data_IF_364889295326
#
_entry.id   IF_364889295326
#
_cell.length_a   1.000
_cell.length_b   1.000
_cell.length_c   1.000
_cell.angle_alpha   90.00
_cell.angle_beta   90.00
_cell.angle_gamma   90.00
#
_symmetry.space_group_name_H-M   'P 1'
#
loop_
_entity.id
_entity.type
_entity.pdbx_description
1 polymer ?
#
# COMPACT_ATOMS: atom_id res chain seq x y z
N UNK A 1 -9.04 -30.27 27.82
CA UNK A 1 -8.53 -29.18 27.87
C UNK A 1 -9.50 -28.61 26.13
N UNK A 2 -10.60 -27.87 25.92
CA UNK A 2 -10.80 -27.98 24.91
C UNK A 2 -10.45 -26.29 24.37
N UNK A 3 -9.57 -26.72 23.44
CA UNK A 3 -8.95 -25.59 22.42
C UNK A 3 -10.40 -24.50 21.75
N UNK A 4 -10.54 -23.10 22.11
CA UNK A 4 -11.70 -22.31 21.69
C UNK A 4 -10.83 -21.99 20.09
N UNK A 5 -9.92 -21.54 19.93
CA UNK A 5 -9.20 -21.20 18.71
C UNK A 5 -8.05 -22.11 18.05
N UNK A 6 -8.00 -22.48 17.09
CA UNK A 6 -7.13 -23.14 16.44
C UNK A 6 -5.81 -22.33 16.03
N UNK A 7 -5.39 -22.72 14.88
CA UNK A 7 -4.44 -22.17 14.05
C UNK A 7 -4.71 -20.55 13.58
N UNK A 8 -4.40 -19.87 13.65
CA UNK A 8 -4.43 -17.97 13.11
C UNK A 8 -4.76 -18.79 11.84
N UNK A 9 -6.21 -18.09 10.86
CA UNK A 9 -7.25 -18.53 9.64
C UNK A 9 -7.17 -16.90 9.52
N UNK A 10 -6.42 -16.28 8.53
CA UNK A 10 -6.94 -15.08 7.55
C UNK A 10 -6.89 -15.57 5.95
N UNK A 11 -8.35 -15.41 5.33
CA UNK A 11 -8.48 -15.80 4.28
C UNK A 11 -8.29 -15.01 3.05
N UNK A 12 -8.14 -15.23 2.08
CA UNK A 12 -7.87 -14.44 0.83
C UNK A 12 -8.31 -13.15 0.73
N UNK A 13 -9.81 -13.61 0.94
CA UNK A 13 -10.99 -12.80 0.67
C UNK A 13 -10.84 -11.48 1.45
N UNK A 14 -10.11 -11.39 2.71
CA UNK A 14 -9.81 -10.14 4.31
C UNK A 14 -8.88 -9.64 2.95
N UNK A 15 -7.66 -10.21 2.46
CA UNK A 15 -7.06 -9.21 1.83
C UNK A 15 -7.58 -8.80 0.63
N UNK A 16 -8.35 -9.45 -0.05
CA UNK A 16 -9.29 -8.33 -1.00
C UNK A 16 -9.84 -8.06 -0.67
N UNK A 17 -10.88 -7.77 0.24
CA UNK A 17 -11.67 -6.25 0.98
C UNK A 17 -10.67 -5.30 1.24
N UNK A 18 -9.49 -5.45 2.05
CA UNK A 18 -8.71 -4.66 2.14
C UNK A 18 -8.12 -3.87 0.98
N UNK A 19 -7.62 -4.62 -0.04
CA UNK A 19 -7.29 -3.95 -1.13
C UNK A 19 -8.15 -3.66 -2.11
N UNK A 20 -9.65 -3.68 -2.36
CA UNK A 20 -10.84 -3.31 -2.57
C UNK A 20 -11.16 -1.27 -1.94
N UNK A 21 -10.83 -1.62 -0.32
CA UNK A 21 -11.20 -0.84 0.10
C UNK A 21 -10.23 0.34 0.09
N UNK A 22 -8.22 0.17 0.32
CA UNK A 22 -7.39 1.06 -0.31
C UNK A 22 -7.64 1.46 -2.17
N UNK A 23 -7.97 0.62 -2.52
CA UNK A 23 -8.08 1.18 -4.18
C UNK A 23 -9.26 2.29 -4.35
N UNK A 24 -10.25 1.73 -3.24
CA UNK A 24 -11.39 3.25 -3.57
C UNK A 24 -11.32 4.51 -2.49
N UNK A 25 -10.35 3.81 -1.61
CA UNK A 25 -9.83 4.84 -1.09
C UNK A 25 -8.92 6.56 -1.85
N UNK A 26 -8.03 5.50 -2.53
CA UNK A 26 -7.34 6.26 -3.67
C UNK A 26 -7.87 7.28 -4.47
N UNK A 27 -8.66 6.22 -5.17
CA UNK A 27 -9.77 7.64 -6.32
C UNK A 27 -10.27 8.40 -5.32
N UNK A 28 -11.12 7.82 -4.07
CA UNK A 28 -11.71 9.26 -3.63
C UNK A 28 -10.72 10.19 -3.12
N UNK A 29 -9.69 10.07 -2.55
CA UNK A 29 -9.16 11.26 -2.27
C UNK A 29 -8.28 12.03 -3.34
N UNK A 30 -8.36 11.33 -4.68
CA UNK A 30 -8.06 12.43 -5.68
C UNK A 30 -9.41 13.35 -5.98
N UNK A 31 -10.69 12.74 -5.98
CA UNK A 31 -11.84 13.43 -6.49
C UNK A 31 -11.90 14.48 -4.73
N UNK A 32 -11.92 14.52 -4.14
CA UNK A 32 -12.38 15.10 -2.97
C UNK A 32 -10.41 16.32 -2.32
N UNK A 33 -9.44 15.84 -2.99
CA UNK A 33 -8.30 16.33 -2.37
C UNK A 33 -8.02 17.40 -4.17
N UNK A 34 -7.86 16.74 -5.28
CA UNK A 34 -7.42 17.54 -6.35
C UNK A 34 -8.72 18.04 -7.22
N UNK A 35 -9.95 17.85 -7.23
CA UNK A 35 -11.23 18.30 -7.75
C UNK A 35 -11.50 19.65 -7.30
N UNK A 36 -12.14 20.70 -8.23
CA UNK A 36 -12.83 21.90 -7.38
C UNK A 36 -13.73 21.69 -6.97
N UNK A 37 -14.54 20.47 -7.04
CA UNK A 37 -16.02 20.23 -6.43
C UNK A 37 -15.82 20.45 -5.04
N UNK A 38 -14.89 19.84 -4.50
CA UNK A 38 -14.80 19.87 -3.12
C UNK A 38 -13.91 21.19 -2.23
N UNK A 39 -14.90 22.09 -1.79
CA UNK A 39 -14.00 23.43 -1.40
C UNK A 39 -14.03 23.14 0.09
N UNK A 40 -12.64 22.33 0.66
CA UNK A 40 -12.70 21.85 1.85
C UNK A 40 -12.13 23.49 2.94
N UNK A 41 -13.29 23.43 3.74
CA UNK A 41 -13.39 24.75 4.41
C UNK A 41 -12.78 24.24 6.01
N UNK A 42 -12.35 23.16 5.96
CA UNK A 42 -12.47 22.85 7.62
C UNK A 42 -11.08 21.32 7.52
N UNK A 43 -9.81 21.63 7.96
CA UNK A 43 -9.04 20.33 8.03
C UNK A 43 -9.34 19.26 8.61
N UNK A 44 -10.73 19.11 9.28
CA UNK A 44 -11.34 17.71 9.91
C UNK A 44 -11.38 16.58 9.05
N UNK A 45 -11.83 16.62 7.67
CA UNK A 45 -12.24 15.51 6.44
C UNK A 45 -11.14 14.92 6.14
N UNK A 46 -10.03 15.99 5.91
CA UNK A 46 -8.18 15.50 5.36
C UNK A 46 -7.90 14.60 6.45
N UNK A 47 -7.81 15.17 7.82
CA UNK A 47 -7.72 14.43 8.88
C UNK A 47 -7.99 13.23 9.05
N UNK A 48 -9.34 13.28 8.84
CA UNK A 48 -9.82 11.45 9.29
C UNK A 48 -9.86 10.78 7.65
N UNK A 49 -9.43 11.25 6.82
CA UNK A 49 -9.11 10.75 5.70
C UNK A 49 -8.01 9.98 5.58
N UNK A 50 -7.35 10.70 5.90
CA UNK A 50 -5.73 10.37 6.42
C UNK A 50 -5.95 9.66 7.26
N UNK A 51 -6.41 9.43 8.23
CA UNK A 51 -6.18 8.03 9.14
C UNK A 51 -7.09 7.01 8.52
N UNK A 52 -7.79 7.16 7.79
CA UNK A 52 -8.81 5.60 6.93
C UNK A 52 -7.61 5.49 5.83
N UNK A 53 -6.83 6.17 5.00
CA UNK A 53 -6.24 5.43 4.24
C UNK A 53 -5.16 4.98 4.68
N UNK A 54 -4.40 5.84 5.52
CA UNK A 54 -3.55 4.69 6.59
C UNK A 54 -3.40 3.52 7.36
N UNK A 55 -4.24 3.57 7.95
CA UNK A 55 -4.98 2.70 9.02
C UNK A 55 -5.25 1.26 7.86
N UNK A 56 -6.30 2.09 6.99
CA UNK A 56 -6.57 0.61 5.69
C UNK A 56 -5.20 -0.10 4.99
N UNK A 57 -4.98 1.01 4.77
CA UNK A 57 -3.38 0.47 3.95
C UNK A 57 -2.02 -0.32 4.61
N UNK A 58 -2.07 0.12 6.13
CA UNK A 58 -1.32 -0.61 7.33
C UNK A 58 -2.01 -1.89 7.48
N UNK A 59 -3.11 -1.87 7.88
CA UNK A 59 -4.12 -3.23 7.76
C UNK A 59 -3.49 -4.02 6.54
N UNK A 60 -3.92 -3.56 5.23
CA UNK A 60 -3.58 -4.50 4.51
C UNK A 60 -2.28 -4.86 4.44
N UNK A 61 -1.24 -4.21 4.55
CA UNK A 61 0.60 -4.57 4.33
C UNK A 61 0.89 -5.43 5.96
N UNK A 62 0.06 -5.35 6.88
CA UNK A 62 0.02 -6.65 7.89
C UNK A 62 -0.52 -7.90 7.66
N UNK A 63 -1.47 -7.86 7.02
CA UNK A 63 -2.59 -8.60 6.71
C UNK A 63 -1.77 -9.87 5.92
N UNK A 64 -0.91 -8.94 4.74
CA UNK A 64 0.02 -9.54 3.79
C UNK A 64 1.05 -10.25 4.37
N UNK A 65 1.54 -9.67 5.42
CA UNK A 65 2.62 -9.93 5.95
C UNK A 65 2.44 -11.07 6.71
N UNK A 66 1.42 -11.37 7.19
CA UNK A 66 0.75 -12.39 8.26
C UNK A 66 0.26 -13.62 7.47
N UNK A 67 -0.60 -13.47 6.42
CA UNK A 67 -1.24 -14.44 5.59
C UNK A 67 -0.18 -15.44 4.84
N UNK A 68 0.63 -14.60 4.14
CA UNK A 68 1.47 -15.08 3.00
C UNK A 68 2.65 -15.73 3.75
N UNK A 69 2.66 -15.35 4.72
CA UNK A 69 4.09 -15.58 5.26
C UNK A 69 4.01 -17.25 6.29
N UNK A 70 2.55 -17.21 6.69
CA UNK A 70 1.92 -18.33 7.48
C UNK A 70 1.31 -19.88 6.52
N UNK A 71 1.56 -19.00 4.78
CA UNK A 71 0.52 -20.96 4.50
C UNK A 71 2.08 -21.50 3.48
N UNK A 72 3.23 -20.79 3.71
CA UNK A 72 4.54 -20.96 2.92
C UNK A 72 4.14 -21.41 1.56
N UNK A 73 2.81 -20.82 1.07
CA UNK A 73 2.79 -20.85 -0.67
C UNK A 73 3.13 -20.17 -1.39
N UNK A 74 3.89 -18.61 -0.81
CA UNK A 74 3.66 -17.50 -1.44
C UNK A 74 5.20 -16.93 -1.06
N UNK A 75 6.10 -17.00 -1.54
CA UNK A 75 7.38 -16.75 -1.38
C UNK A 75 7.44 -15.38 -2.05
N UNK A 76 7.04 -14.43 -0.67
CA UNK A 76 7.02 -12.94 -0.95
C UNK A 76 8.03 -12.15 -1.66
N UNK A 77 9.64 -13.04 -0.88
CA UNK A 77 10.70 -12.92 -2.19
C UNK A 77 11.07 -12.29 -2.95
N UNK A 78 10.15 -13.48 -3.70
CA UNK A 78 10.33 -13.94 -5.43
C UNK A 78 9.11 -13.23 -6.07
N UNK A 79 8.16 -12.84 -5.36
CA UNK A 79 6.89 -11.94 -6.04
C UNK A 79 7.00 -10.46 -6.40
N UNK A 80 8.06 -10.11 -7.44
CA UNK A 80 8.25 -9.38 -7.93
C UNK A 80 7.81 -8.08 -8.42
N UNK A 81 7.00 -6.83 -8.08
CA UNK A 81 6.24 -6.00 -8.42
C UNK A 81 7.13 -4.89 -8.98
N UNK A 82 7.08 -5.12 -10.72
CA UNK A 82 7.24 -3.74 -11.12
C UNK A 82 6.39 -2.83 -11.28
N UNK A 83 6.54 -1.92 -11.25
CA UNK A 83 5.99 -0.65 -11.50
C UNK A 83 4.96 -0.07 -10.91
N UNK A 84 4.84 -0.61 -9.55
CA UNK A 84 4.16 0.19 -8.54
C UNK A 84 5.05 1.46 -7.76
N UNK A 85 5.86 1.78 -7.76
CA UNK A 85 6.72 2.91 -6.78
C UNK A 85 8.32 2.61 -7.62
N UNK A 86 8.84 4.06 -7.02
CA UNK A 86 10.26 4.08 -6.47
C UNK A 86 10.60 3.93 -5.45
N UNK A 87 11.87 3.41 -5.36
CA UNK A 87 12.53 3.20 -4.08
C UNK A 87 14.44 4.40 -3.50
N UNK A 88 14.12 5.21 -3.26
CA UNK A 88 15.53 5.78 -2.55
C UNK A 88 16.02 5.70 -1.32
N UNK A 89 17.24 5.57 -1.03
CA UNK A 89 17.99 5.91 0.03
C UNK A 89 19.14 7.27 -0.05
N UNK A 90 18.91 7.68 1.08
CA UNK A 90 19.74 9.42 1.40
C UNK A 90 19.49 9.88 -0.26
N UNK A 91 18.33 10.18 -0.63
CA UNK A 91 17.57 10.89 -2.00
C UNK A 91 18.17 10.29 -3.07
N UNK A 92 19.19 8.70 -3.07
CA UNK A 92 19.67 7.86 -4.50
C UNK A 92 18.76 7.39 -4.79
N UNK A 93 18.22 6.92 -5.72
CA UNK A 93 17.42 6.18 -6.46
C UNK A 93 18.32 4.59 -6.24
N UNK A 94 17.66 3.96 -5.34
CA UNK A 94 18.05 2.07 -5.52
C UNK A 94 17.65 1.53 -5.96
N UNK A 95 16.21 1.22 -6.79
CA UNK A 95 15.68 0.52 -7.36
C UNK A 95 14.13 1.14 -8.03
N UNK A 96 13.78 0.56 -9.11
CA UNK A 96 12.69 0.30 -9.56
C UNK A 96 11.46 -1.17 -9.32
N UNK A 97 12.05 -2.08 -8.86
CA UNK A 97 11.51 -3.09 -8.47
C UNK A 97 11.54 -3.71 -7.17
N UNK A 98 10.59 -3.84 -6.28
CA UNK A 98 10.30 -4.20 -5.14
C UNK A 98 9.29 -5.89 -4.78
N UNK A 99 9.70 -6.41 -4.22
CA UNK A 99 9.23 -7.73 -3.28
C UNK A 99 8.27 -7.14 -2.90
N UNK A 100 7.18 -8.00 -3.03
CA UNK A 100 5.56 -7.61 -2.39
C UNK A 100 6.19 -7.55 -0.45
N UNK A 101 7.42 -7.79 -0.26
CA UNK A 101 7.92 -8.07 1.62
C UNK A 101 8.23 -6.89 1.46
N UNK A 102 9.35 -6.09 0.46
CA UNK A 102 9.77 -5.02 1.16
C UNK A 102 8.91 -3.86 0.98
N UNK A 103 7.34 -3.96 0.24
CA UNK A 103 7.04 -2.83 0.30
C UNK A 103 5.99 -2.97 1.78
N UNK A 104 4.89 -4.26 2.06
CA UNK A 104 4.90 -4.08 3.16
C UNK A 104 5.65 -3.38 4.37
N UNK A 105 6.97 -4.54 4.39
CA UNK A 105 7.70 -3.55 5.20
C UNK A 105 7.89 -2.33 4.91
N UNK A 106 8.06 -1.61 4.64
CA UNK A 106 7.92 0.11 3.94
C UNK A 106 6.90 0.31 4.59
N UNK A 107 5.94 0.04 4.29
CA UNK A 107 4.30 0.46 4.87
C UNK A 107 3.94 0.46 6.52
N UNK A 108 5.14 -0.71 6.82
CA UNK A 108 4.33 -0.88 8.39
C UNK A 108 5.98 -0.13 9.05
N UNK A 109 6.72 -0.01 8.43
CA UNK A 109 8.08 0.39 9.44
C UNK A 109 8.41 1.98 8.70
N UNK A 110 6.83 2.85 7.96
CA UNK A 110 7.30 4.29 7.85
C UNK A 110 6.82 4.73 9.21
N UNK A 111 7.79 6.11 9.06
CA UNK A 111 7.59 6.73 10.04
C UNK A 111 6.51 8.05 9.85
N UNK A 112 6.70 8.70 8.34
CA UNK A 112 5.95 9.20 8.04
C UNK A 112 4.99 8.73 6.31
N UNK A 113 4.01 9.11 5.89
CA UNK A 113 3.28 9.09 4.90
C UNK A 113 2.64 10.61 4.36
N UNK A 114 2.95 10.83 3.36
CA UNK A 114 2.75 12.28 2.94
C UNK A 114 2.07 11.93 1.23
N UNK A 115 0.87 12.42 0.54
CA UNK A 115 0.85 12.43 -0.64
C UNK A 115 0.93 14.05 -1.54
N UNK A 116 2.02 13.98 -2.33
CA UNK A 116 2.19 15.38 -2.90
C UNK A 116 0.87 15.43 -4.07
N UNK A 117 0.40 16.36 -3.50
CA UNK A 117 -0.74 17.41 -4.95
C UNK A 117 -0.30 17.96 -5.81
N UNK A 118 0.14 17.03 -7.28
CA UNK A 118 0.82 17.39 -8.51
C UNK A 118 -0.03 18.27 -8.95
N UNK A 119 0.19 19.59 -9.26
CA UNK A 119 -0.66 20.50 -10.21
C UNK A 119 -1.21 19.47 -11.37
N UNK A 120 -3.08 19.68 -11.44
CA UNK A 120 -2.78 18.91 -12.82
C UNK A 120 -2.19 19.33 -14.32
N UNK A 121 -1.85 20.32 -14.53
CA UNK A 121 -0.76 21.48 -15.41
C UNK A 121 0.30 20.01 -15.96
N UNK A 122 1.08 19.73 -15.12
CA UNK A 122 1.99 19.23 -15.26
C UNK A 122 1.99 17.69 -15.51
N UNK A 123 0.63 17.05 -15.12
CA UNK A 123 0.39 15.73 -14.61
C UNK A 123 -0.03 15.27 -16.29
N UNK A 124 0.77 14.81 -17.18
CA UNK A 124 0.66 13.96 -18.52
C UNK A 124 0.88 12.73 -17.78
N UNK A 125 -0.60 11.81 -17.63
CA UNK A 125 -1.40 10.09 -17.70
C UNK A 125 -0.29 9.73 -15.91
N UNK A 126 -0.20 10.26 -15.35
CA UNK A 126 1.30 10.03 -14.31
C UNK A 126 -0.03 9.70 -12.86
N UNK A 127 -0.13 8.60 -12.64
CA UNK A 127 -0.64 8.18 -11.51
C UNK A 127 -0.25 8.49 -10.25
N UNK A 128 -0.72 9.34 -9.35
CA UNK A 128 -0.45 9.89 -8.21
C UNK A 128 0.47 8.79 -7.09
N UNK A 129 1.19 9.60 -6.58
CA UNK A 129 2.38 8.33 -5.30
C UNK A 129 2.21 8.88 -4.83
N UNK A 130 1.86 8.06 -3.35
CA UNK A 130 2.57 8.34 -1.60
C UNK A 130 3.73 8.07 -1.37
N UNK A 131 4.28 8.97 -1.00
CA UNK A 131 5.44 8.51 -0.77
C UNK A 131 5.16 8.34 1.26
N UNK A 132 6.00 7.15 1.11
CA UNK A 132 6.17 6.93 2.71
C UNK A 132 7.64 7.09 2.91
N UNK A 133 7.89 7.55 4.40
CA UNK A 133 9.52 7.96 4.67
C UNK A 133 9.76 6.97 5.83
N UNK A 134 10.86 6.64 6.06
CA UNK A 134 11.57 6.45 7.92
C UNK A 134 12.86 6.27 7.52
N UNK A 135 13.76 5.81 8.64
CA UNK A 135 14.72 5.95 8.56
C UNK A 135 15.53 4.34 9.24
N UNK A 136 16.91 3.77 8.64
CA UNK A 136 16.45 2.67 8.81
C UNK A 136 18.46 2.77 8.67
N UNK A 137 19.40 1.82 10.16
CA UNK A 137 20.63 2.16 10.34
C UNK A 137 21.44 3.35 9.89
N UNK A 138 20.24 4.68 10.65
CA UNK A 138 20.49 5.54 10.07
C UNK A 138 20.51 6.46 9.26
N UNK A 139 20.37 5.56 7.68
CA UNK A 139 19.92 6.40 6.35
C UNK A 139 18.40 6.40 6.13
N UNK A 140 18.39 7.70 5.68
CA UNK A 140 17.39 7.95 5.32
C UNK A 140 16.45 7.27 3.93
N UNK A 141 15.51 6.67 4.11
CA UNK A 141 14.59 5.83 3.13
C UNK A 141 13.30 6.66 2.58
N UNK A 142 12.95 6.64 1.07
CA UNK A 142 11.53 6.80 0.59
C UNK A 142 11.06 6.30 -0.29
N UNK A 143 9.84 5.47 -0.02
CA UNK A 143 9.29 4.75 -0.82
C UNK A 143 8.24 5.50 -1.50
N UNK A 144 8.15 5.53 -3.20
CA UNK A 144 6.94 6.33 -3.56
C UNK A 144 6.23 5.15 -4.68
N UNK A 145 5.12 5.07 -4.09
CA UNK A 145 3.86 3.78 -4.14
C UNK A 145 2.59 4.56 -4.73
N UNK A 146 2.24 3.82 -6.09
CA UNK A 146 1.11 3.87 -6.20
C UNK A 146 0.29 2.90 -5.50
N UNK A 147 -0.69 3.12 -4.91
CA UNK A 147 -1.34 2.48 -4.04
C UNK A 147 -2.26 1.56 -4.96
N UNK A 148 -2.75 2.29 -6.18
CA UNK A 148 -4.18 1.80 -7.32
C UNK A 148 -3.18 0.45 -7.88
N UNK A 149 -1.78 0.65 -8.53
CA UNK A 149 -1.16 -0.07 -9.08
C UNK A 149 -0.53 -1.55 -8.00
N UNK A 150 -0.27 -1.26 -6.94
CA UNK A 150 0.14 -2.01 -5.78
C UNK A 150 -1.67 -2.75 -5.71
N UNK A 151 -2.20 -2.64 -5.09
CA UNK A 151 -3.78 -3.08 -4.55
C UNK A 151 -4.27 -3.94 -6.39
N UNK A 152 -4.00 -3.65 -6.96
CA UNK A 152 -4.09 -4.45 -8.68
C UNK A 152 -3.39 -5.96 -8.45
N UNK A 153 -2.20 -5.31 -8.03
CA UNK A 153 -0.99 -6.42 -8.57
C UNK A 153 -1.13 -7.45 -7.37
N UNK A 154 -1.55 -6.63 -6.30
CA UNK A 154 -2.24 -8.11 -5.15
C UNK A 154 -2.87 -8.91 -5.08
N UNK A 155 -4.30 -8.53 -5.74
CA UNK A 155 -5.59 -8.84 -6.41
C UNK A 155 -4.83 -9.88 -7.45
N UNK A 156 -4.43 -9.78 -8.72
CA UNK A 156 -4.02 -10.69 -9.41
C UNK A 156 -2.99 -11.51 -8.80
N UNK A 157 -2.43 -11.66 -8.09
CA UNK A 157 -1.74 -12.52 -7.21
C UNK A 157 -2.45 -13.31 -6.80
N UNK A 158 -3.80 -12.96 -5.80
CA UNK A 158 -4.48 -13.41 -4.98
C UNK A 158 -5.31 -14.27 -6.00
N UNK A 159 -5.79 -14.19 -7.04
CA UNK A 159 -6.47 -14.63 -8.50
C UNK A 159 -5.50 -15.76 -9.19
N UNK A 160 -4.15 -15.96 -9.11
CA UNK A 160 -3.09 -16.86 -9.28
C UNK A 160 -3.26 -17.78 -8.75
N UNK A 161 -2.82 -17.37 -7.42
CA UNK A 161 -3.49 -18.73 -6.30
C UNK A 161 -4.34 -19.63 -6.12
N UNK A 162 -5.40 -19.06 -6.29
CA UNK A 162 -6.53 -19.54 -6.35
C UNK A 162 -7.08 -20.22 -7.39
N UNK A 163 -6.51 -20.30 -8.35
CA UNK A 163 -6.73 -20.94 -10.03
C UNK A 163 -5.92 -21.93 -9.98
N UNK A 164 -4.67 -21.58 -9.27
CA UNK A 164 -3.34 -23.15 -9.07
C UNK A 164 -3.95 -23.53 -8.03
N UNK A 165 -4.72 -23.84 -7.35
CA UNK A 165 -5.54 -24.45 -6.34
C UNK A 165 -6.40 -25.93 -7.17
#
# INVERSE_FOLDING_TARGET
>A
MKEIFGKHVQDFDEVRRLCLICHGLERTGDILFTDSTYNNKTNCTERVYKNLASGALLNLAVSMRINLYQDGRINLDTSKLTHCGFYYCDHELIGQEFSLKDICDKIIHANTVSKEVIPQEVVGSSKSTIQFKGVHHKRSWTLDLSIELFVEAVLNLLDELETSR
#
